data_IF_757459081768
#
_entry.id   IF_757459081768
#
_cell.length_a   1.000
_cell.length_b   1.000
_cell.length_c   1.000
_cell.angle_alpha   90.00
_cell.angle_beta   90.00
_cell.angle_gamma   90.00
#
_symmetry.space_group_name_H-M   'P 1'
#
loop_
_entity.id
_entity.type
_entity.pdbx_description
1 polymer ?
#
# COMPACT_ATOMS: atom_id res chain seq x y z
N UNK A 1 15.86 22.75 4.04
CA UNK A 1 15.68 22.55 2.77
C UNK A 1 16.43 21.13 2.67
N UNK A 2 17.93 20.91 2.57
CA UNK A 2 18.37 19.69 2.56
C UNK A 2 17.85 18.12 2.77
N UNK A 3 17.45 18.26 3.88
CA UNK A 3 16.69 17.32 4.37
C UNK A 3 14.91 17.04 3.65
N UNK A 4 14.32 18.32 3.68
CA UNK A 4 12.92 17.97 2.79
C UNK A 4 13.02 17.38 1.98
N UNK A 5 14.54 17.97 0.69
CA UNK A 5 14.50 17.06 -0.45
C UNK A 5 14.56 15.76 -0.31
N UNK A 6 15.57 15.57 0.73
CA UNK A 6 15.94 13.95 1.43
C UNK A 6 14.63 13.13 1.41
N UNK A 7 13.53 13.62 2.24
CA UNK A 7 13.08 13.11 2.82
C UNK A 7 11.64 12.87 1.77
N UNK A 8 11.27 13.79 0.40
CA UNK A 8 10.54 13.71 -0.87
C UNK A 8 11.69 12.80 -1.68
N UNK A 9 12.49 12.53 -1.84
CA UNK A 9 13.41 11.34 -2.78
C UNK A 9 12.96 10.15 -1.88
N UNK A 10 12.77 9.97 -0.54
CA UNK A 10 12.32 8.88 -0.29
C UNK A 10 11.10 8.18 -0.49
N UNK A 11 10.08 9.50 0.03
CA UNK A 11 8.82 8.93 -0.44
C UNK A 11 8.93 9.00 -1.64
N UNK A 12 9.21 9.78 -2.65
CA UNK A 12 9.14 8.98 -4.02
C UNK A 12 9.39 8.07 -4.28
N UNK A 13 10.31 7.12 -4.03
CA UNK A 13 10.96 5.49 -4.05
C UNK A 13 9.97 4.60 -3.34
N UNK A 14 9.25 5.21 -2.14
CA UNK A 14 8.75 4.24 -1.43
C UNK A 14 7.29 3.83 -2.07
N UNK A 15 6.76 5.45 -3.06
CA UNK A 15 5.60 5.02 -3.97
C UNK A 15 5.89 4.55 -4.86
N UNK A 16 7.14 4.29 -5.70
CA UNK A 16 7.12 3.86 -6.90
C UNK A 16 7.21 2.07 -6.11
N UNK A 17 7.55 1.56 -5.12
CA UNK A 17 7.21 0.55 -4.70
C UNK A 17 5.96 0.10 -4.24
N UNK A 18 5.40 0.61 -4.22
CA UNK A 18 3.79 0.42 -3.66
C UNK A 18 2.87 0.45 -4.78
N UNK A 19 3.54 1.21 -6.13
CA UNK A 19 3.09 1.23 -7.53
C UNK A 19 3.30 -0.34 -7.78
N UNK A 20 4.46 -0.73 -7.76
CA UNK A 20 4.96 -2.26 -8.52
C UNK A 20 3.83 -2.99 -7.39
N UNK A 21 4.03 -3.39 -5.87
CA UNK A 21 3.07 -4.20 -5.18
C UNK A 21 1.67 -4.39 -5.68
N UNK A 22 1.34 -2.74 -5.74
CA UNK A 22 -0.16 -2.94 -6.32
C UNK A 22 -0.19 -3.15 -7.47
N UNK A 23 0.46 -3.28 -8.40
CA UNK A 23 0.30 -3.86 -9.98
C UNK A 23 0.36 -5.83 -9.54
N UNK A 24 1.42 -6.48 -8.52
CA UNK A 24 1.56 -7.51 -8.60
C UNK A 24 1.02 -7.72 -8.09
N UNK A 25 -0.23 -7.38 -6.83
CA UNK A 25 -0.83 -8.12 -6.56
C UNK A 25 -2.34 -7.91 -6.69
N UNK A 26 -2.84 -7.07 -7.99
CA UNK A 26 -3.82 -6.89 -9.12
C UNK A 26 -3.94 -8.42 -9.75
N UNK A 27 -2.61 -8.65 -10.44
CA UNK A 27 -1.97 -9.65 -11.17
C UNK A 27 -2.44 -11.19 -10.23
N UNK A 28 -1.99 -10.89 -9.15
CA UNK A 28 -2.16 -11.92 -8.23
C UNK A 28 -3.65 -12.50 -7.70
N UNK A 29 -4.60 -11.35 -7.46
CA UNK A 29 -5.96 -11.73 -7.42
C UNK A 29 -6.47 -11.94 -8.43
N UNK A 30 -5.97 -11.72 -9.76
CA UNK A 30 -6.66 -12.06 -11.16
C UNK A 30 -6.46 -13.31 -11.81
N UNK A 31 -4.90 -13.58 -11.96
CA UNK A 31 -4.36 -14.49 -12.57
C UNK A 31 -3.76 -15.92 -11.64
N UNK A 32 -3.32 -15.50 -10.58
CA UNK A 32 -2.70 -16.64 -9.71
C UNK A 32 -3.79 -16.91 -8.83
N UNK A 33 -3.95 -18.52 -8.26
CA UNK A 33 -5.02 -18.72 -7.60
C UNK A 33 -4.37 -19.10 -6.37
N UNK A 34 -3.08 -18.25 -5.98
CA UNK A 34 -2.44 -18.84 -5.33
C UNK A 34 -2.37 -17.56 -3.72
N UNK A 35 -3.29 -18.17 -2.78
CA UNK A 35 -3.40 -17.48 -1.29
C UNK A 35 -2.44 -16.74 -0.52
N UNK A 36 -1.27 -18.08 -0.99
CA UNK A 36 -0.08 -17.68 -0.13
C UNK A 36 0.98 -16.26 -0.98
N UNK A 37 0.93 -16.00 -1.99
CA UNK A 37 1.51 -15.26 -2.87
C UNK A 37 1.07 -13.73 -2.37
N UNK A 38 -0.42 -13.86 -2.48
CA UNK A 38 -1.15 -12.98 -2.04
C UNK A 38 -0.72 -12.16 -0.52
N UNK A 39 -1.22 -13.35 0.52
CA UNK A 39 -0.46 -13.13 1.44
C UNK A 39 0.91 -12.48 1.77
N UNK A 40 1.83 -12.84 1.13
CA UNK A 40 3.11 -12.35 1.13
C UNK A 40 3.32 -10.54 0.37
N UNK A 41 2.67 -10.41 -0.90
CA UNK A 41 2.54 -8.93 -1.25
C UNK A 41 1.79 -8.16 -0.13
N UNK A 42 0.73 -8.71 0.15
CA UNK A 42 0.21 -7.89 1.71
C UNK A 42 0.85 -7.63 2.57
N UNK A 43 1.98 -8.21 3.00
CA UNK A 43 2.57 -8.05 3.93
C UNK A 43 4.05 -7.06 3.71
N UNK A 44 4.27 -7.51 2.16
CA UNK A 44 5.46 -6.41 1.54
C UNK A 44 4.78 -5.24 1.42
N UNK A 45 3.89 -4.52 1.12
CA UNK A 45 2.53 -3.57 0.97
C UNK A 45 2.50 -2.90 2.38
N UNK A 46 2.20 -3.52 3.75
CA UNK A 46 2.13 -2.92 4.99
C UNK A 46 3.46 -2.52 5.43
N UNK A 47 4.66 -3.16 4.97
CA UNK A 47 6.05 -3.39 5.35
C UNK A 47 6.51 -1.54 4.66
N UNK A 48 6.40 -2.17 3.25
CA UNK A 48 6.20 -0.25 2.72
C UNK A 48 5.62 1.13 3.43
N UNK A 49 4.48 0.84 3.58
CA UNK A 49 3.26 1.77 3.97
C UNK A 49 4.16 2.20 5.19
N UNK A 50 4.72 1.45 6.31
CA UNK A 50 4.94 1.91 7.31
C UNK A 50 6.15 2.41 7.61
N UNK A 51 7.01 2.39 6.55
CA UNK A 51 8.21 3.28 6.08
C UNK A 51 7.99 4.52 5.93
N UNK A 52 6.79 4.39 4.40
CA UNK A 52 6.48 5.38 3.79
C UNK A 52 5.60 6.26 4.96
N UNK A 53 4.91 6.06 5.92
CA UNK A 53 4.45 6.69 7.00
C UNK A 53 5.24 7.51 8.00
N UNK A 54 6.22 7.12 8.24
CA UNK A 54 7.83 7.33 9.16
C UNK A 54 8.19 8.45 8.42
N UNK A 55 8.26 8.27 6.99
CA UNK A 55 9.11 9.48 6.24
C UNK A 55 7.89 10.77 6.00
N UNK A 56 6.58 9.77 5.78
CA UNK A 56 5.99 11.51 5.84
C UNK A 56 6.06 12.45 6.95
N UNK A 57 5.61 11.31 8.44
CA UNK A 57 5.59 12.01 9.77
C UNK A 57 6.89 13.23 9.95
N UNK A 58 7.92 12.39 9.62
CA UNK A 58 9.35 13.58 9.47
C UNK A 58 9.29 14.35 8.56
N UNK A 59 8.21 14.23 7.49
CA UNK A 59 8.57 15.40 6.52
C UNK A 59 7.30 16.32 6.74
N UNK A 60 6.12 16.48 7.35
CA UNK A 60 5.48 17.09 8.25
C UNK A 60 5.91 18.08 9.13
N UNK A 61 6.93 17.45 9.95
CA UNK A 61 7.15 18.16 11.02
C UNK A 61 8.87 18.64 10.92
N UNK A 62 8.40 18.95 9.26
CA UNK A 62 9.91 19.71 8.88
C UNK A 62 9.37 20.67 8.07
N UNK A 63 8.12 20.84 7.57
CA UNK A 63 7.29 21.90 6.95
C UNK A 63 6.64 22.74 7.40
N UNK A 64 6.76 24.06 6.96
CA UNK A 64 5.82 25.64 7.23
C UNK A 64 4.31 24.67 6.94
N UNK A 65 3.43 25.73 8.06
CA UNK A 65 2.17 25.33 7.97
C UNK A 65 1.30 25.58 6.45
N UNK A 66 1.86 26.47 5.66
CA UNK A 66 1.29 27.17 4.51
C UNK A 66 2.01 25.55 3.43
N UNK A 67 2.66 25.04 3.65
CA UNK A 67 3.04 24.20 3.34
C UNK A 67 2.91 22.42 3.92
N UNK A 68 2.33 22.48 4.79
CA UNK A 68 1.77 20.74 5.25
C UNK A 68 0.32 20.51 4.95
N UNK A 69 -0.65 21.56 4.68
CA UNK A 69 -1.74 21.52 3.95
C UNK A 69 -2.10 20.67 2.78
N UNK A 70 -1.22 21.21 1.94
CA UNK A 70 -1.03 20.96 0.42
C UNK A 70 -0.19 19.29 0.66
N UNK A 71 0.90 19.04 1.58
CA UNK A 71 1.49 18.09 2.13
C UNK A 71 0.27 16.37 2.25
N UNK A 72 -0.28 17.12 3.63
CA UNK A 72 -1.30 16.29 4.20
C UNK A 72 -2.18 15.63 2.58
N UNK A 73 -2.86 16.46 2.03
CA UNK A 73 -3.86 16.37 0.88
C UNK A 73 -3.09 15.37 -0.02
N UNK A 74 -1.71 15.54 0.10
CA UNK A 74 -1.22 14.32 -1.24
C UNK A 74 -1.02 13.23 -0.64
N UNK A 75 -0.62 13.03 0.99
CA UNK A 75 -0.31 11.88 1.83
C UNK A 75 -1.47 11.09 2.03
N UNK A 76 -2.87 11.79 2.05
CA UNK A 76 -4.20 11.66 2.36
C UNK A 76 -4.99 10.46 0.87
N UNK A 77 -3.87 10.96 0.08
CA UNK A 77 -4.75 10.19 -1.80
C UNK A 77 -3.71 8.95 -1.78
N UNK A 78 -2.70 8.79 -1.03
CA UNK A 78 -1.63 7.54 -0.86
C UNK A 78 -2.39 6.60 0.19
N UNK A 79 -2.97 7.03 1.64
CA UNK A 79 -3.25 6.30 2.25
C UNK A 79 -4.46 5.42 1.94
N UNK A 80 -5.71 6.14 1.11
CA UNK A 80 -6.72 5.60 0.38
C UNK A 80 -6.36 4.43 -0.19
N UNK A 81 -5.64 4.83 -1.49
CA UNK A 81 -5.12 3.55 -2.33
C UNK A 81 -4.34 2.35 -1.62
N UNK A 82 -3.86 2.81 -0.43
CA UNK A 82 -3.25 1.88 0.28
C UNK A 82 -4.14 0.94 0.82
N UNK A 83 -5.19 1.20 1.12
CA UNK A 83 -6.50 1.18 1.85
C UNK A 83 -7.39 0.27 1.27
N UNK A 84 -7.23 0.66 0.16
CA UNK A 84 -8.27 -0.06 -1.37
C UNK A 84 -7.94 -0.90 -1.69
N UNK A 85 -6.18 -1.45 -1.80
CA UNK A 85 -5.68 -2.48 -2.08
C UNK A 85 -5.47 -2.83 -1.29
N UNK A 86 -5.04 -3.29 0.29
CA UNK A 86 -5.77 -3.90 1.45
C UNK A 86 -7.27 -4.82 1.51
N UNK A 87 -8.16 -3.80 1.19
CA UNK A 87 -9.44 -4.04 1.56
C UNK A 87 -9.54 -5.33 -0.11
N UNK A 88 -8.85 -5.21 -1.48
CA UNK A 88 -9.03 -6.11 -2.11
C UNK A 88 -8.54 -7.34 -2.04
N UNK A 89 -7.09 -7.31 -1.63
CA UNK A 89 -6.36 -8.42 -1.31
C UNK A 89 -7.32 -9.37 -0.22
N UNK A 90 -8.19 -8.74 0.60
CA UNK A 90 -8.73 -9.47 2.10
C UNK A 90 -10.14 -9.83 1.76
N UNK A 91 -10.69 -9.41 0.41
CA UNK A 91 -11.55 -9.99 -0.10
C UNK A 91 -11.74 -11.02 -1.09
N UNK A 92 -10.31 -10.97 -1.89
CA UNK A 92 -9.72 -11.81 -2.61
C UNK A 92 -9.54 -13.63 -1.73
N UNK A 93 -8.71 -12.78 -0.71
CA UNK A 93 -8.26 -14.24 0.91
C UNK A 93 -9.62 -14.67 0.89
N UNK A 94 -10.73 -13.73 1.44
CA UNK A 94 -11.64 -14.25 1.80
C UNK A 94 -12.57 -14.93 0.87
N UNK A 95 -12.83 -15.27 -0.47
CA UNK A 95 -13.90 -15.87 -0.91
C UNK A 95 -12.66 -17.22 -1.41
N UNK A 96 -11.49 -17.39 -1.31
CA UNK A 96 -10.92 -18.65 -1.02
C UNK A 96 -11.34 -19.68 -0.02
N UNK A 97 -11.31 -18.59 1.21
CA UNK A 97 -11.92 -19.41 2.90
C UNK A 97 -13.09 -20.36 2.48
N UNK A 98 -14.07 -19.72 0.91
CA UNK A 98 -15.04 -20.78 0.67
C UNK A 98 -15.22 -21.67 0.29
N UNK A 99 -14.83 -22.91 0.74
CA UNK A 99 -15.00 -24.52 -0.19
C UNK A 99 -15.66 -24.30 -0.61
N UNK A 100 -16.18 -24.39 -1.97
CA UNK A 100 -17.30 -24.90 -2.67
C UNK A 100 -17.99 -26.42 -1.88
N UNK A 101 -18.83 -25.99 -0.98
CA UNK A 101 -19.09 -27.26 -0.55
C UNK A 101 -20.78 -27.71 -1.21
N UNK A 102 -20.32 -27.91 -2.16
CA UNK A 102 -20.68 -28.93 -3.58
C UNK A 102 -20.23 -29.58 -4.63
N UNK A 103 -19.44 -30.67 -3.77
CA UNK A 103 -19.52 -31.58 -4.89
C UNK A 103 -19.60 -33.08 -4.28
N UNK A 104 -20.58 -33.66 -4.21
CA UNK A 104 -20.40 -35.17 -4.13
C UNK A 104 -21.28 -35.73 -2.74
N UNK A 105 -22.40 -35.88 -2.67
CA UNK A 105 -23.23 -37.30 -3.79
C UNK A 105 -24.60 -37.14 -2.93
#
# INVERSE_FOLDING_TARGET
MEQVNRLRRSRAGLKARLTILAKEMTNACETIQNPLEVEVLVAGLDSTAAKLRKVQDELESSLAEDQLEQEVDFYMRMEKSIRDLRIEARLYLGKEKWPDSRQGD
#
